data_IF_091588975732
#
_entry.id   IF_091588975732
#
_cell.length_a   1.000
_cell.length_b   1.000
_cell.length_c   1.000
_cell.angle_alpha   90.00
_cell.angle_beta   90.00
_cell.angle_gamma   90.00
#
_symmetry.space_group_name_H-M   'P 1'
#
loop_
_entity.id
_entity.type
_entity.pdbx_description
1 polymer ?
#
# COMPACT_ATOMS: atom_id res chain seq x y z
N UNK A 1 -12.77 8.53 1.72
CA UNK A 1 -11.08 8.96 2.13
C UNK A 1 -9.92 8.57 1.79
N UNK A 2 -8.97 9.05 1.38
CA UNK A 2 -8.24 7.87 0.76
C UNK A 2 -6.39 8.44 1.17
N UNK A 3 -5.99 7.19 1.61
CA UNK A 3 -4.98 6.72 2.84
C UNK A 3 -3.68 6.44 1.51
N UNK A 4 -2.53 7.13 1.74
CA UNK A 4 -1.78 6.82 1.24
C UNK A 4 -0.60 6.35 2.45
N UNK A 5 -0.51 5.27 2.21
CA UNK A 5 0.14 4.31 3.60
C UNK A 5 1.64 4.53 3.12
N UNK A 6 2.25 5.14 3.66
CA UNK A 6 4.21 4.92 3.33
C UNK A 6 4.71 3.78 3.44
N UNK A 7 5.93 3.58 2.58
CA UNK A 7 7.02 2.37 2.65
C UNK A 7 7.90 2.66 3.63
N UNK A 8 9.31 2.31 2.95
CA UNK A 8 9.94 1.85 3.89
C UNK A 8 11.13 3.33 3.80
N UNK A 9 10.84 4.54 3.80
CA UNK A 9 11.10 5.90 3.77
C UNK A 9 10.62 7.28 4.19
N UNK A 10 11.30 8.35 4.81
CA UNK A 10 10.52 9.10 4.83
C UNK A 10 9.43 9.74 4.16
N UNK A 11 8.40 10.06 4.42
CA UNK A 11 6.62 10.30 3.43
C UNK A 11 6.71 11.78 3.77
N UNK A 12 7.39 12.59 3.00
CA UNK A 12 6.83 14.13 2.66
C UNK A 12 5.58 14.17 2.21
N UNK A 13 5.47 15.80 2.15
CA UNK A 13 3.78 16.25 1.93
C UNK A 13 3.74 16.31 0.66
N UNK A 14 4.41 15.71 -0.60
CA UNK A 14 4.53 15.60 -2.07
C UNK A 14 3.27 15.02 -2.27
N UNK A 15 3.09 13.51 -1.26
CA UNK A 15 2.42 12.78 -1.26
C UNK A 15 0.55 12.67 -1.22
N UNK A 16 0.98 13.97 -0.28
CA UNK A 16 -0.53 14.53 -0.41
C UNK A 16 -0.88 15.68 -1.48
N UNK A 17 0.26 16.94 -1.51
CA UNK A 17 0.19 18.30 -2.47
C UNK A 17 0.90 18.06 -3.49
N UNK A 18 0.34 17.69 -5.06
CA UNK A 18 0.56 18.09 -5.93
C UNK A 18 1.75 17.52 -6.50
N UNK A 19 2.27 16.24 -6.29
CA UNK A 19 3.23 15.42 -7.43
C UNK A 19 2.27 14.76 -8.68
N UNK A 20 0.78 14.93 -8.97
CA UNK A 20 -0.04 14.92 -9.98
C UNK A 20 -0.26 13.43 -9.82
N UNK A 21 -0.11 12.36 -8.95
CA UNK A 21 0.34 11.01 -8.67
C UNK A 21 -1.33 10.52 -8.84
N UNK A 22 -1.34 9.35 -9.02
CA UNK A 22 -3.06 8.35 -9.39
C UNK A 22 -3.86 9.10 -8.28
N UNK A 23 -3.62 8.47 -6.85
CA UNK A 23 -4.38 8.90 -6.27
C UNK A 23 -5.21 10.34 -5.94
N UNK A 24 -4.22 11.17 -6.09
CA UNK A 24 -4.10 12.62 -6.26
C UNK A 24 -5.29 12.73 -7.22
N UNK A 25 -4.81 12.26 -8.32
CA UNK A 25 -5.65 13.18 -9.53
C UNK A 25 -7.10 12.32 -9.35
N UNK A 26 -7.15 11.36 -8.94
CA UNK A 26 -8.12 10.48 -8.24
C UNK A 26 -8.66 11.18 -7.13
N UNK A 27 -8.71 11.87 -6.50
CA UNK A 27 -9.21 12.44 -5.07
C UNK A 27 -9.87 13.76 -5.50
N UNK A 28 -9.04 14.68 -6.47
CA UNK A 28 -9.71 15.68 -7.10
C UNK A 28 -10.80 15.55 -7.99
N UNK A 29 -11.22 14.50 -8.95
CA UNK A 29 -12.35 14.09 -9.45
C UNK A 29 -13.32 13.80 -8.55
N UNK A 30 -13.21 13.39 -7.57
CA UNK A 30 -13.79 12.45 -6.72
C UNK A 30 -14.54 13.66 -4.96
N UNK A 31 -13.93 15.14 -5.27
CA UNK A 31 -14.03 15.30 -4.30
C UNK A 31 -13.24 14.79 -2.70
N UNK A 32 -12.14 14.29 -2.63
CA UNK A 32 -11.48 13.69 -1.57
C UNK A 32 -10.92 13.88 -1.01
N UNK A 33 -10.78 13.73 0.19
CA UNK A 33 -9.67 13.91 0.90
C UNK A 33 -8.43 13.32 1.49
N UNK A 34 -7.22 13.54 1.19
CA UNK A 34 -6.26 12.70 1.02
C UNK A 34 -5.18 12.42 2.37
N UNK A 35 -5.08 11.59 2.62
CA UNK A 35 -4.35 11.42 4.04
C UNK A 35 -2.78 10.80 3.66
N UNK A 36 -1.44 11.12 4.09
CA UNK A 36 -0.85 10.20 4.18
C UNK A 36 -0.14 9.63 5.33
N UNK A 37 0.06 8.53 5.76
CA UNK A 37 0.86 8.03 7.02
C UNK A 37 1.89 7.29 6.89
N UNK A 38 2.78 8.41 7.66
CA UNK A 38 4.66 7.66 7.60
C UNK A 38 4.61 6.18 7.87
N UNK A 39 5.10 5.60 7.59
CA UNK A 39 5.11 4.11 8.40
C UNK A 39 5.99 4.36 10.21
N UNK A 40 6.07 3.96 10.93
CA UNK A 40 6.98 3.48 12.01
C UNK A 40 8.37 3.31 11.39
N UNK A 41 9.08 3.74 12.15
CA UNK A 41 10.77 3.92 12.42
C UNK A 41 11.13 4.69 10.99
N UNK A 42 10.36 4.74 10.38
CA UNK A 42 10.72 6.01 9.26
C UNK A 42 10.47 7.83 9.34
N UNK A 43 11.47 8.22 8.67
CA UNK A 43 11.59 9.90 8.65
C UNK A 43 11.07 10.47 9.88
N UNK A 44 9.60 11.05 10.20
CA UNK A 44 9.62 11.54 11.69
C UNK A 44 9.21 10.94 12.90
N UNK A 45 8.71 9.66 12.18
CA UNK A 45 7.53 8.39 12.84
C UNK A 45 8.59 7.95 13.80
N UNK A 46 8.85 8.08 14.80
CA UNK A 46 10.28 8.00 15.43
C UNK A 46 9.18 6.49 17.09
N UNK A 47 9.92 5.50 16.98
CA UNK A 47 9.08 4.84 18.02
C UNK A 47 9.88 4.38 19.26
N UNK A 48 10.17 5.07 20.19
CA UNK A 48 10.94 5.68 21.23
C UNK A 48 12.79 6.71 21.10
N UNK A 49 12.80 7.16 21.85
CA UNK A 49 13.90 8.44 21.88
C UNK A 49 13.65 9.21 21.16
N UNK A 50 14.54 10.11 20.54
CA UNK A 50 14.53 11.18 19.87
C UNK A 50 14.56 11.17 18.33
N UNK A 51 14.61 11.92 17.65
CA UNK A 51 15.05 12.15 16.12
C UNK A 51 16.66 12.48 15.83
N UNK A 52 16.99 12.95 17.15
CA UNK A 52 18.85 12.70 16.98
C UNK A 52 19.10 11.70 18.07
N UNK A 53 18.43 10.64 18.47
CA UNK A 53 19.08 9.84 19.34
C UNK A 53 17.48 8.96 19.69
N UNK A 54 17.74 8.16 18.04
CA UNK A 54 16.61 7.62 18.01
C UNK A 54 16.38 6.01 19.15
N UNK A 55 15.51 5.30 19.29
CA UNK A 55 15.42 4.34 20.06
C UNK A 55 16.19 2.91 19.48
N UNK A 56 17.16 2.62 19.50
CA UNK A 56 18.02 1.00 18.58
C UNK A 56 16.77 -0.34 18.50
N UNK A 57 16.12 -0.31 19.71
CA UNK A 57 14.83 -1.28 19.59
C UNK A 57 13.96 -1.42 18.64
N UNK A 58 14.22 -2.40 18.02
CA UNK A 58 13.18 -2.69 16.74
C UNK A 58 12.21 -3.26 16.86
N UNK A 59 11.90 -3.62 17.97
CA UNK A 59 11.07 -5.03 17.95
C UNK A 59 9.33 -4.80 17.84
N UNK A 60 9.49 -3.70 17.42
CA UNK A 60 7.82 -3.43 16.67
C UNK A 60 8.11 -2.80 15.39
N UNK A 61 8.62 -2.83 14.79
CA UNK A 61 9.29 -3.05 13.49
C UNK A 61 8.11 -4.04 12.73
N UNK A 62 7.33 -4.12 11.64
CA UNK A 62 6.54 -4.81 11.14
C UNK A 62 5.65 -4.53 10.72
N UNK A 63 5.13 -5.48 8.97
CA UNK A 63 4.05 -5.12 8.90
C UNK A 63 3.11 -5.44 8.86
N UNK A 64 3.02 -6.28 10.38
CA UNK A 64 1.26 -6.28 11.05
C UNK A 64 1.28 -5.07 11.96
N UNK A 65 2.53 -4.17 12.93
CA UNK A 65 2.53 -3.41 13.52
C UNK A 65 1.88 -2.50 12.80
N UNK A 66 2.20 -2.19 11.47
CA UNK A 66 1.98 -1.05 10.53
C UNK A 66 0.75 -1.53 10.37
N UNK A 67 -0.20 -2.51 10.25
CA UNK A 67 -1.43 -2.78 9.90
C UNK A 67 -2.39 -2.13 10.89
N UNK A 68 -1.90 -2.24 12.38
CA UNK A 68 -2.38 -1.24 13.65
C UNK A 68 -2.06 0.00 13.20
N UNK A 69 -1.43 0.32 13.27
CA UNK A 69 -1.45 1.96 13.03
C UNK A 69 -2.15 2.44 11.43
N UNK A 70 -2.17 1.88 10.61
CA UNK A 70 -3.32 1.97 9.77
C UNK A 70 -4.65 2.24 10.53
N UNK A 71 -5.00 1.03 10.98
CA UNK A 71 -6.31 0.90 11.77
C UNK A 71 -6.42 1.76 12.83
N UNK A 72 -5.62 2.11 13.69
CA UNK A 72 -6.00 3.25 14.80
C UNK A 72 -5.52 4.41 14.26
N UNK A 73 -5.18 4.95 13.10
CA UNK A 73 -4.99 6.22 12.52
C UNK A 73 -6.85 6.53 12.34
N UNK A 74 -7.20 5.49 11.22
CA UNK A 74 -8.40 5.25 10.39
C UNK A 74 -9.39 5.43 11.36
N UNK A 75 -9.45 5.25 12.55
CA UNK A 75 -10.48 5.18 13.82
C UNK A 75 -10.37 6.73 14.55
N UNK A 76 -8.82 7.13 14.68
CA UNK A 76 -8.85 8.59 15.25
C UNK A 76 -9.36 9.29 14.40
N UNK A 77 -8.95 9.27 13.04
CA UNK A 77 -9.57 10.45 11.95
C UNK A 77 -10.96 10.41 12.01
N UNK A 78 -11.42 9.03 12.32
CA UNK A 78 -13.07 9.20 12.24
C UNK A 78 -13.89 10.00 13.22
N UNK A 79 -13.00 9.49 14.47
CA UNK A 79 -13.78 10.22 15.39
C UNK A 79 -13.37 11.99 15.78
N UNK A 80 -12.13 12.17 15.29
CA UNK A 80 -11.91 13.46 15.29
C UNK A 80 -13.02 14.83 14.04
N UNK A 81 -13.31 13.82 13.07
CA UNK A 81 -14.12 14.39 12.03
C UNK A 81 -15.41 14.52 12.37
N UNK A 82 -15.93 13.57 13.31
CA UNK A 82 -17.28 13.47 13.56
C UNK A 82 -17.85 12.47 12.46
N UNK A 83 -17.45 11.32 11.70
CA UNK A 83 -17.56 10.98 10.38
C UNK A 83 -17.17 9.17 10.18
N UNK A 84 -18.00 8.69 9.61
CA UNK A 84 -17.54 7.33 9.47
C UNK A 84 -17.42 7.09 7.93
N UNK A 85 -16.47 7.68 7.05
CA UNK A 85 -16.53 7.48 5.21
C UNK A 85 -15.97 6.21 4.71
N UNK A 86 -15.91 5.77 3.82
CA UNK A 86 -15.54 4.99 3.21
C UNK A 86 -13.70 5.18 3.41
N UNK A 87 -12.83 4.00 3.34
CA UNK A 87 -11.80 4.50 2.80
C UNK A 87 -11.06 3.82 1.95
N UNK A 88 -10.36 4.71 1.00
CA UNK A 88 -9.51 3.67 0.10
C UNK A 88 -7.84 3.92 0.33
N UNK A 89 -7.20 2.61 0.55
CA UNK A 89 -5.87 2.85 0.52
C UNK A 89 -4.96 3.18 -1.28
N UNK A 90 -3.64 3.88 -0.97
CA UNK A 90 -3.06 3.57 -2.09
C UNK A 90 -1.81 3.21 -1.36
N UNK A 91 -0.51 2.43 -1.64
CA UNK A 91 0.63 1.91 -0.91
C UNK A 91 1.34 1.92 -2.84
N UNK A 92 2.43 2.26 -2.34
CA UNK A 92 4.00 1.94 -3.58
C UNK A 92 4.52 0.72 -2.83
N UNK A 93 5.42 -0.21 -4.00
CA UNK A 93 6.21 -1.02 -3.33
C UNK A 93 6.09 -2.18 -1.87
N UNK A 94 6.45 -1.54 -1.06
CA UNK A 94 6.16 -2.27 0.56
C UNK A 94 4.97 -1.90 1.34
N UNK A 95 4.10 -0.99 0.71
CA UNK A 95 3.08 -0.90 1.19
C UNK A 95 1.90 -1.42 1.13
N UNK A 96 1.95 -2.09 0.03
CA UNK A 96 0.57 -3.15 -0.62
C UNK A 96 1.48 -3.93 -1.54
N UNK A 97 1.26 -5.46 -0.33
CA UNK A 97 0.15 -6.51 -0.65
C UNK A 97 1.07 -7.67 -1.44
N UNK A 98 1.42 -7.47 -2.07
CA UNK A 98 2.41 -9.07 -3.07
C UNK A 98 3.29 -9.61 -2.23
N UNK A 99 3.73 -9.32 -1.15
CA UNK A 99 4.59 -10.21 -0.26
C UNK A 99 3.48 -10.53 0.75
N UNK A 100 2.30 -9.74 1.08
CA UNK A 100 1.76 -10.57 2.00
C UNK A 100 0.56 -12.17 1.55
N UNK A 101 0.57 -11.63 0.31
CA UNK A 101 -0.51 -12.53 -0.14
C UNK A 101 0.13 -13.58 -1.24
N UNK A 102 1.43 -13.60 -1.57
CA UNK A 102 2.35 -14.76 -2.00
C UNK A 102 2.62 -15.44 -0.45
N UNK A 103 2.68 -15.14 0.12
CA UNK A 103 3.39 -15.83 1.73
C UNK A 103 1.99 -16.47 2.37
N UNK A 104 0.84 -16.11 1.92
CA UNK A 104 -0.38 -16.90 2.53
C UNK A 104 -0.77 -17.74 1.61
N UNK A 105 -0.53 -17.86 0.22
CA UNK A 105 -0.60 -18.63 -0.72
C UNK A 105 -0.21 -19.95 -0.21
N UNK A 106 1.47 -19.27 -0.39
CA UNK A 106 2.60 -20.89 -0.17
C UNK A 106 2.17 -21.68 1.14
N UNK A 107 1.62 -21.06 1.70
CA UNK A 107 1.38 -21.62 3.51
C UNK A 107 0.22 -22.82 3.19
N UNK A 108 -0.81 -22.03 2.67
CA UNK A 108 -2.36 -22.83 2.39
C UNK A 108 -1.98 -23.66 1.43
N UNK A 109 -1.46 -23.32 0.10
CA UNK A 109 -1.87 -24.57 -1.29
C UNK A 109 -0.83 -23.94 -2.26
N UNK A 110 0.08 -24.94 -1.86
CA UNK A 110 2.02 -24.39 -2.29
C UNK A 110 1.56 -24.74 -3.76
N UNK A 111 0.86 -25.81 -4.70
CA UNK A 111 0.29 -25.57 -5.74
C UNK A 111 -0.23 -24.83 -6.31
N UNK A 112 -1.28 -24.03 -5.93
CA UNK A 112 -2.01 -23.09 -6.43
C UNK A 112 -0.83 -21.65 -6.55
N UNK A 113 -0.09 -21.59 -5.24
CA UNK A 113 1.15 -20.49 -5.58
C UNK A 113 1.83 -20.57 -6.68
N UNK A 114 2.56 -21.73 -6.80
CA UNK A 114 3.03 -22.01 -8.37
C UNK A 114 2.34 -21.90 -9.54
N UNK A 115 0.84 -22.09 -9.57
CA UNK A 115 0.24 -21.75 -10.97
C UNK A 115 -0.02 -20.12 -11.24
N UNK A 116 -0.59 -19.51 -9.74
CA UNK A 116 -0.27 -18.12 -9.77
C UNK A 116 0.52 -17.57 -10.59
N UNK A 117 1.92 -18.14 -9.96
CA UNK A 117 3.18 -17.35 -10.03
C UNK A 117 3.51 -17.75 -11.90
N UNK A 118 3.15 -18.84 -12.58
CA UNK A 118 3.40 -19.31 -14.09
C UNK A 118 2.11 -18.26 -14.82
N UNK A 119 1.13 -18.20 -14.17
CA UNK A 119 -0.23 -17.12 -14.48
C UNK A 119 0.44 -16.33 -14.89
N UNK A 120 0.92 -15.32 -13.77
CA UNK A 120 1.69 -14.38 -14.26
C UNK A 120 3.03 -13.39 -15.15
N UNK A 121 3.82 -14.80 -15.47
CA UNK A 121 4.77 -15.41 -16.47
C UNK A 121 4.31 -14.97 -17.68
N UNK A 122 3.03 -15.94 -18.15
CA UNK A 122 2.15 -15.32 -19.37
C UNK A 122 1.47 -14.86 -19.45
N UNK A 123 1.14 -13.96 -19.13
CA UNK A 123 0.12 -12.56 -18.63
C UNK A 123 1.89 -11.61 -19.27
N UNK A 124 2.55 -11.44 -18.59
CA UNK A 124 3.71 -10.60 -18.84
C UNK A 124 4.10 -10.73 -20.56
N UNK A 125 4.66 -11.80 -21.11
CA UNK A 125 4.95 -12.05 -22.25
C UNK A 125 3.50 -11.72 -23.09
N UNK A 126 2.60 -11.99 -23.16
CA UNK A 126 1.49 -11.78 -23.64
C UNK A 126 1.48 -10.10 -23.86
N UNK A 127 1.54 -9.34 -22.82
CA UNK A 127 1.23 -7.91 -22.62
C UNK A 127 2.55 -7.27 -23.85
N UNK A 128 3.37 -7.92 -24.24
CA UNK A 128 4.39 -7.06 -24.80
C UNK A 128 4.05 -7.35 -26.20
N UNK A 129 2.98 -8.05 -26.87
CA UNK A 129 2.83 -8.40 -28.18
C UNK A 129 1.56 -7.53 -28.10
N UNK A 130 1.72 -6.87 -29.86
CA UNK A 130 -0.09 -6.45 -30.14
C UNK A 130 -0.84 -7.39 -29.84
N UNK A 131 -0.72 -8.91 -30.72
CA UNK A 131 -1.15 -9.89 -31.16
C UNK A 131 -1.23 -10.27 -29.61
N UNK A 132 -0.73 -10.64 -28.57
CA UNK A 132 -0.56 -10.89 -27.28
C UNK A 132 -1.49 -10.31 -26.50
N UNK A 133 -2.13 -8.66 -26.64
CA UNK A 133 -2.70 -8.20 -25.93
C UNK A 133 -3.83 -8.00 -26.21
N UNK A 134 -4.49 -8.66 -27.49
CA UNK A 134 -5.37 -9.47 -28.29
C UNK A 134 -5.99 -10.43 -27.71
N UNK A 135 -5.48 -11.57 -27.46
CA UNK A 135 -5.15 -12.82 -27.16
C UNK A 135 -5.93 -12.90 -25.13
N UNK A 136 -4.88 -11.51 -24.72
CA UNK A 136 -5.51 -11.95 -23.49
C UNK A 136 -6.66 -11.17 -22.97
N UNK A 137 -6.85 -10.19 -24.62
CA UNK A 137 -8.49 -9.24 -24.42
C UNK A 137 -9.62 -10.63 -24.12
N UNK A 138 -8.88 -11.25 -25.06
CA UNK A 138 -10.11 -12.80 -25.58
C UNK A 138 -10.18 -13.59 -24.86
N UNK A 139 -9.22 -13.72 -23.63
CA UNK A 139 -9.47 -15.12 -22.74
C UNK A 139 -9.64 -14.33 -20.90
N UNK A 140 -9.90 -12.98 -21.06
CA UNK A 140 -10.17 -12.31 -19.34
C UNK A 140 -11.56 -11.79 -20.16
N UNK A 141 -12.01 -11.65 -20.96
CA UNK A 141 -13.49 -11.22 -21.46
C UNK A 141 -14.52 -12.07 -22.34
#
# INVERSE_FOLDING_TARGET
MFLYIGGESPLGSVWVKGFGMFHQKLAEKLGATVFALEHRYYGDSVVGGTGKDANPDLTYLSSLQMLYDVANFIRTMNAKMNKTPKWITFGGSYAEYLEVVERSFRRHQPQCANNIAKGFDEIHKLVLTKSGRKKLSDTFT
#
